data_IF_949214389312
#
_entry.id   IF_949214389312
#
_cell.length_a   1.000
_cell.length_b   1.000
_cell.length_c   1.000
_cell.angle_alpha   90.00
_cell.angle_beta   90.00
_cell.angle_gamma   90.00
#
_symmetry.space_group_name_H-M   'P 1'
#
loop_
_entity.id
_entity.type
_entity.pdbx_description
1 polymer ?
#
# COMPACT_ATOMS: atom_id res chain seq x y z
N UNK A 1 -23.63 -4.36 -0.15
CA UNK A 1 -23.34 -5.43 -1.15
C UNK A 1 -22.51 -4.91 -2.48
N UNK A 2 -21.66 -5.81 -3.07
CA UNK A 2 -20.59 -5.66 -4.70
C UNK A 2 -21.73 -5.17 -5.77
N UNK A 3 -23.39 -5.37 -5.58
CA UNK A 3 -24.13 -5.27 -6.48
C UNK A 3 -25.17 -3.82 -5.96
N UNK A 4 -24.78 -3.13 -5.07
CA UNK A 4 -25.30 -1.88 -4.26
C UNK A 4 -25.05 -0.91 -5.29
N UNK A 5 -25.79 0.25 -5.36
CA UNK A 5 -26.10 1.08 -6.33
C UNK A 5 -24.71 2.46 -5.71
N UNK A 6 -24.72 2.19 -4.70
CA UNK A 6 -23.60 3.13 -4.26
C UNK A 6 -21.96 2.86 -4.34
N UNK A 7 -22.09 1.61 -4.23
CA UNK A 7 -20.34 0.87 -4.56
C UNK A 7 -20.09 0.83 -5.87
N UNK A 8 -21.14 0.73 -6.79
CA UNK A 8 -20.70 1.08 -8.15
C UNK A 8 -20.52 2.23 -8.97
N UNK A 9 -21.45 3.09 -7.93
CA UNK A 9 -21.32 4.25 -8.72
C UNK A 9 -19.63 5.19 -7.90
N UNK A 10 -19.52 4.87 -6.71
CA UNK A 10 -18.37 4.92 -6.17
C UNK A 10 -16.89 4.41 -7.23
N UNK A 11 -17.09 3.35 -7.81
CA UNK A 11 -16.19 2.73 -8.83
C UNK A 11 -16.05 3.63 -9.64
N UNK A 12 -17.10 3.81 -10.23
CA UNK A 12 -17.19 4.66 -11.76
C UNK A 12 -16.79 5.91 -11.72
N UNK A 13 -17.07 6.59 -10.53
CA UNK A 13 -16.90 7.86 -10.27
C UNK A 13 -14.76 7.94 -10.00
N UNK A 14 -14.16 7.12 -9.17
CA UNK A 14 -13.21 6.73 -9.33
C UNK A 14 -12.21 6.61 -10.60
N UNK A 15 -12.83 5.85 -11.17
CA UNK A 15 -12.29 5.55 -12.20
C UNK A 15 -12.23 6.25 -13.18
N UNK A 16 -13.45 7.50 -13.67
CA UNK A 16 -13.59 8.52 -13.93
C UNK A 16 -12.56 9.31 -14.01
N UNK A 17 -12.42 9.95 -12.79
CA UNK A 17 -11.66 10.76 -12.37
C UNK A 17 -10.21 10.44 -12.20
N UNK A 18 -9.38 9.37 -12.10
CA UNK A 18 -8.50 8.52 -12.87
C UNK A 18 -8.08 9.14 -13.86
N UNK A 19 -8.89 8.31 -14.99
CA UNK A 19 -8.56 8.82 -16.35
C UNK A 19 -8.55 10.54 -16.38
N UNK A 20 -9.64 10.94 -15.98
CA UNK A 20 -9.49 12.17 -16.51
C UNK A 20 -8.13 13.23 -15.61
N UNK A 21 -8.11 12.36 -14.94
CA UNK A 21 -6.09 12.98 -14.29
C UNK A 21 -5.17 12.22 -15.16
N UNK A 22 -5.15 11.05 -16.02
CA UNK A 22 -4.33 10.48 -16.60
C UNK A 22 -4.42 11.38 -18.28
N UNK A 23 -5.42 12.02 -18.16
CA UNK A 23 -5.86 12.45 -19.63
C UNK A 23 -4.92 14.14 -19.48
N UNK A 24 -5.07 14.99 -18.22
CA UNK A 24 -4.90 15.68 -17.62
C UNK A 24 -3.28 15.87 -17.72
N UNK A 25 -2.24 15.00 -17.44
CA UNK A 25 -1.14 15.05 -16.72
C UNK A 25 -0.72 15.08 -18.34
N UNK A 26 -1.10 14.28 -19.31
CA UNK A 26 -0.51 14.07 -20.99
C UNK A 26 -0.49 15.30 -21.29
N UNK A 27 -1.61 15.98 -20.95
CA UNK A 27 -2.01 17.00 -22.25
C UNK A 27 -0.73 18.35 -21.38
N UNK A 28 -0.58 18.11 -20.20
CA UNK A 28 -0.25 19.33 -19.59
C UNK A 28 1.45 19.84 -19.98
N UNK A 29 2.14 21.07 -20.15
CA UNK A 29 3.30 20.73 -20.70
C UNK A 29 4.41 20.88 -19.45
N UNK A 30 4.19 21.39 -18.29
CA UNK A 30 4.70 20.89 -17.08
C UNK A 30 4.11 19.77 -16.25
N UNK A 31 4.45 18.63 -16.50
CA UNK A 31 2.98 17.28 -15.70
C UNK A 31 3.93 17.20 -13.81
N UNK A 32 3.15 17.05 -13.18
CA UNK A 32 3.72 16.62 -11.86
C UNK A 32 4.22 15.60 -11.95
N UNK A 33 3.69 14.29 -12.53
CA UNK A 33 4.27 13.00 -12.83
C UNK A 33 4.61 12.91 -14.16
N UNK A 34 5.74 12.99 -14.52
CA UNK A 34 6.40 12.74 -15.92
C UNK A 34 5.97 11.16 -16.63
N UNK A 35 4.93 10.98 -17.02
CA UNK A 35 4.29 9.72 -17.64
C UNK A 35 5.27 9.20 -18.54
N UNK A 36 6.42 9.45 -19.03
CA UNK A 36 7.52 9.55 -19.17
C UNK A 36 8.55 8.10 -18.38
N UNK A 37 8.46 8.32 -16.93
CA UNK A 37 9.03 8.09 -16.20
C UNK A 37 8.79 6.20 -16.22
N UNK A 38 7.30 5.86 -16.38
CA UNK A 38 6.71 4.71 -16.78
C UNK A 38 7.10 3.87 -17.60
N UNK A 39 7.92 4.56 -18.70
CA UNK A 39 8.44 3.48 -19.77
C UNK A 39 9.83 3.21 -19.01
N UNK A 40 10.04 3.39 -18.12
CA UNK A 40 11.95 2.60 -17.28
C UNK A 40 10.99 1.41 -16.81
N UNK A 41 11.05 0.49 -17.16
CA UNK A 41 10.93 -0.54 -16.44
C UNK A 41 11.16 -1.06 -15.11
N UNK A 42 11.99 -0.34 -14.53
CA UNK A 42 12.46 -0.45 -12.81
C UNK A 42 11.62 0.59 -12.16
N UNK A 43 11.62 1.79 -12.78
CA UNK A 43 10.50 2.72 -11.98
C UNK A 43 8.94 2.17 -11.66
N UNK A 44 8.44 1.27 -13.11
CA UNK A 44 7.28 0.61 -13.16
C UNK A 44 7.37 -0.43 -12.32
N UNK A 45 8.14 -1.01 -11.93
CA UNK A 45 8.20 -2.49 -11.27
C UNK A 45 8.14 -2.14 -9.94
N UNK A 46 8.93 -0.76 -9.15
CA UNK A 46 8.83 -0.56 -8.12
C UNK A 46 7.83 -0.19 -7.58
N UNK A 47 6.70 0.83 -8.23
CA UNK A 47 5.50 0.93 -7.81
C UNK A 47 4.75 0.16 -7.98
N UNK A 48 4.43 -1.08 -9.08
CA UNK A 48 4.12 -2.15 -8.40
C UNK A 48 3.96 -2.69 -7.63
N UNK A 49 5.51 -3.01 -7.11
CA UNK A 49 5.62 -3.74 -5.80
C UNK A 49 5.28 -3.29 -4.66
N UNK A 50 5.55 -2.37 -5.13
CA UNK A 50 4.63 -0.71 -3.47
C UNK A 50 3.31 -1.09 -3.39
N UNK A 51 2.86 -0.77 -4.21
CA UNK A 51 0.86 -1.11 -4.32
C UNK A 51 1.20 -2.50 -3.76
N UNK A 52 1.46 -3.45 -4.55
CA UNK A 52 1.40 -4.82 -3.46
C UNK A 52 1.74 -5.13 -2.65
N UNK A 53 2.48 -4.81 -1.57
CA UNK A 53 3.46 -4.44 -0.37
C UNK A 53 2.08 -3.97 0.04
N UNK A 54 1.74 -2.37 -0.04
CA UNK A 54 0.97 -1.75 0.51
C UNK A 54 -0.50 -2.97 1.06
N UNK A 55 -0.91 -2.85 -0.41
CA UNK A 55 -2.17 -4.01 -0.53
C UNK A 55 -2.33 -5.28 0.39
N UNK A 56 -1.16 -5.75 0.26
CA UNK A 56 -0.91 -6.69 1.35
C UNK A 56 -0.74 -6.57 2.62
N UNK A 57 -0.09 -5.55 3.00
CA UNK A 57 -0.19 -5.54 4.34
C UNK A 57 -1.45 -4.75 5.01
N UNK A 58 -1.69 -3.95 4.42
CA UNK A 58 -3.19 -3.20 4.84
C UNK A 58 -4.32 -4.36 4.71
N UNK A 59 -4.71 -5.07 3.58
CA UNK A 59 -5.52 -6.57 3.75
C UNK A 59 -5.35 -7.52 4.72
N UNK A 60 -4.20 -7.69 4.97
CA UNK A 60 -3.85 -8.74 5.81
C UNK A 60 -3.90 -8.46 7.32
N UNK A 61 -3.73 -7.32 7.55
CA UNK A 61 -4.28 -6.59 8.75
C UNK A 61 -5.35 -6.63 8.81
N UNK A 62 -6.86 -6.01 8.21
CA UNK A 62 -7.80 -6.45 7.97
C UNK A 62 -8.68 -7.83 8.08
N UNK A 63 -8.39 -8.68 7.28
CA UNK A 63 -8.20 -10.28 7.24
C UNK A 63 -7.88 -10.70 8.67
N UNK A 64 -7.33 -10.56 9.24
CA UNK A 64 -6.40 -10.93 10.74
C UNK A 64 -7.46 -10.45 11.64
N UNK A 65 -7.47 -9.07 12.02
CA UNK A 65 -8.65 -8.52 12.56
C UNK A 65 -10.15 -9.44 12.95
N UNK A 66 -10.32 -9.26 11.28
CA UNK A 66 -11.46 -10.43 10.78
C UNK A 66 -11.52 -11.49 11.58
N UNK A 67 -10.54 -12.40 11.40
CA UNK A 67 -10.35 -13.79 11.61
C UNK A 67 -10.17 -13.82 13.07
N UNK A 68 -9.62 -13.05 14.27
CA UNK A 68 -9.39 -13.05 15.25
C UNK A 68 -11.07 -12.61 16.02
N UNK A 69 -11.93 -11.79 15.56
CA UNK A 69 -13.06 -11.38 16.21
C UNK A 69 -14.59 -12.50 15.58
N UNK A 70 -14.79 -12.90 14.21
CA UNK A 70 -15.34 -13.75 13.82
C UNK A 70 -15.13 -15.47 14.34
N UNK A 71 -13.87 -15.50 13.95
CA UNK A 71 -13.39 -17.20 13.72
C UNK A 71 -12.96 -17.65 15.15
N UNK A 72 -12.24 -16.65 15.86
CA UNK A 72 -11.99 -17.10 17.36
C UNK A 72 -13.15 -16.51 18.56
N UNK A 73 -13.95 -15.28 18.12
CA UNK A 73 -14.95 -14.91 18.88
C UNK A 73 -14.32 -14.15 19.78
N UNK A 74 -13.11 -13.24 19.51
CA UNK A 74 -12.33 -11.97 20.48
C UNK A 74 -13.44 -11.01 20.63
N UNK A 75 -13.63 -10.32 21.45
CA UNK A 75 -13.72 -8.91 21.34
C UNK A 75 -13.20 -8.02 20.41
N UNK A 76 -13.45 -6.68 20.41
CA UNK A 76 -13.02 -5.91 19.28
C UNK A 76 -11.42 -5.42 20.29
N UNK A 77 -11.94 -4.95 21.38
CA UNK A 77 -10.86 -4.79 22.24
C UNK A 77 -9.36 -5.81 22.61
N UNK A 78 -9.44 -7.22 22.03
CA UNK A 78 -8.81 -8.26 22.82
C UNK A 78 -8.29 -7.97 21.66
N UNK A 79 -8.92 -8.10 20.20
CA UNK A 79 -8.22 -8.51 19.15
C UNK A 79 -6.93 -6.64 18.72
N UNK A 80 -7.41 -6.03 18.96
CA UNK A 80 -6.65 -4.57 18.77
C UNK A 80 -5.75 -5.16 20.13
N UNK A 81 -5.81 -5.31 21.31
CA UNK A 81 -4.82 -5.44 22.38
C UNK A 81 -3.73 -6.76 21.50
N UNK A 82 -3.87 -7.45 20.61
CA UNK A 82 -3.35 -8.64 20.26
C UNK A 82 -2.29 -8.21 18.87
N UNK A 83 -2.97 -7.27 18.07
CA UNK A 83 -2.92 -6.21 16.99
C UNK A 83 -1.52 -5.16 17.38
N UNK A 84 -2.14 -4.57 18.96
CA UNK A 84 -0.98 -3.68 19.31
C UNK A 84 0.65 -4.33 19.22
N UNK A 85 0.87 -4.99 19.46
CA UNK A 85 3.05 -5.77 19.17
C UNK A 85 3.41 -4.83 17.69
N UNK A 86 2.30 -5.48 17.03
CA UNK A 86 2.66 -5.25 15.29
C UNK A 86 2.73 -3.87 14.98
N UNK A 87 1.67 -2.97 15.62
CA UNK A 87 1.78 -1.85 15.27
C UNK A 87 3.17 -1.31 16.60
N UNK A 88 3.28 -1.45 17.28
CA UNK A 88 4.35 -0.85 18.29
C UNK A 88 5.65 -1.11 17.36
N UNK A 89 5.49 -2.11 17.31
CA UNK A 89 7.16 -2.87 16.63
C UNK A 89 7.07 -1.74 15.14
N UNK A 90 6.20 -1.43 14.37
CA UNK A 90 5.74 -0.65 12.85
C UNK A 90 6.07 0.67 13.56
N UNK A 91 5.82 1.09 14.54
CA UNK A 91 5.81 2.48 14.94
C UNK A 91 7.50 2.60 15.54
N UNK A 92 8.39 2.06 15.87
CA UNK A 92 9.59 2.05 16.49
C UNK A 92 10.76 1.81 15.01
N UNK A 93 9.80 0.92 13.97
CA UNK A 93 11.18 0.83 13.14
C UNK A 93 10.98 1.63 12.11
N UNK A 94 9.67 2.36 11.32
CA UNK A 94 9.32 3.18 10.71
C UNK A 94 10.88 4.02 10.66
N UNK A 95 10.35 5.00 11.78
CA UNK A 95 11.66 6.30 12.12
C UNK A 95 12.72 5.63 11.72
N UNK A 96 13.44 4.15 11.83
CA UNK A 96 14.90 3.94 11.88
C UNK A 96 14.88 3.79 10.24
N UNK A 97 13.97 3.15 9.45
CA UNK A 97 13.92 2.40 7.91
C UNK A 97 13.82 4.08 7.31
N UNK A 98 13.31 5.17 7.93
CA UNK A 98 13.39 6.63 7.21
C UNK A 98 15.19 6.74 7.66
N UNK A 99 15.21 6.96 8.87
CA UNK A 99 17.00 7.48 8.81
C UNK A 99 18.28 6.73 7.42
N UNK A 100 17.52 5.50 7.64
CA UNK A 100 18.60 4.18 6.83
C UNK A 100 18.37 4.87 5.01
N UNK A 101 17.39 5.25 5.02
CA UNK A 101 16.92 5.37 3.50
C UNK A 101 17.42 6.89 3.02
N UNK A 102 17.51 8.02 3.87
CA UNK A 102 18.56 9.04 3.77
C UNK A 102 19.85 8.72 3.72
N UNK A 103 20.08 7.57 4.28
CA UNK A 103 21.61 7.38 3.77
C UNK A 103 22.45 6.04 2.99
N UNK A 104 21.19 5.19 2.54
CA UNK A 104 21.48 3.88 1.34
C UNK A 104 20.65 4.53 0.19
N UNK A 105 19.96 5.56 0.09
CA UNK A 105 19.05 5.51 -0.95
C UNK A 105 17.92 4.65 -1.07
N UNK A 106 17.14 5.55 -1.54
CA UNK A 106 15.44 4.94 -1.35
C UNK A 106 15.31 3.22 -2.32
N UNK A 107 16.15 2.99 -3.27
CA UNK A 107 16.23 2.20 -3.86
C UNK A 107 16.47 0.97 -3.43
N UNK A 108 18.17 1.04 -3.22
CA UNK A 108 18.70 -0.11 -2.54
C UNK A 108 17.71 -0.57 -1.18
N UNK A 109 17.16 0.30 -0.42
CA UNK A 109 16.67 -0.12 0.60
C UNK A 109 14.91 -1.00 -0.01
N UNK A 110 14.50 -0.12 -0.57
CA UNK A 110 13.23 -0.86 -1.21
C UNK A 110 13.39 -2.34 -1.59
N UNK A 111 14.50 -2.71 -2.40
CA UNK A 111 14.87 -3.76 -3.14
C UNK A 111 15.30 -4.51 -1.96
N UNK A 112 16.20 -4.42 -0.53
CA UNK A 112 16.14 -5.10 0.39
C UNK A 112 14.68 -5.39 1.24
N UNK A 113 14.27 -4.89 1.49
CA UNK A 113 12.66 -4.89 1.99
C UNK A 113 11.91 -5.76 1.03
N UNK A 114 11.91 -5.75 -0.12
CA UNK A 114 11.13 -6.78 -0.87
C UNK A 114 11.99 -7.85 -0.82
N UNK A 115 13.25 -8.47 -0.66
CA UNK A 115 13.48 -9.56 -0.44
C UNK A 115 12.90 -10.22 0.64
N UNK A 116 13.29 -9.43 1.54
CA UNK A 116 12.84 -9.81 3.13
C UNK A 116 11.97 -10.10 3.24
N UNK A 117 10.63 -9.48 2.44
CA UNK A 117 9.41 -9.94 2.91
C UNK A 117 9.08 -10.98 1.76
N UNK A 118 9.71 -11.45 0.93
CA UNK A 118 9.47 -12.51 -0.13
C UNK A 118 9.97 -13.72 0.81
N UNK A 119 11.27 -13.67 1.63
CA UNK A 119 11.59 -14.36 2.18
C UNK A 119 11.12 -14.96 3.78
N UNK A 120 9.87 -14.38 3.98
CA UNK A 120 9.08 -14.21 4.99
C UNK A 120 7.69 -14.88 4.93
N UNK A 121 7.24 -15.29 3.59
CA UNK A 121 6.45 -16.27 3.59
C UNK A 121 6.54 -17.57 3.41
#
# INVERSE_FOLDING_TARGET
GWGDRRTVTALIVGLAGLAAFLVFEARTPRPMLPLGLFRDIRFAVTNVASFALGFTSYTGVFLYSMFLQQAQGWSPTQTGLRMAPLFLVQMVVSPAIGRLSHRYGHSALMTSGYVLSGLSM
#
